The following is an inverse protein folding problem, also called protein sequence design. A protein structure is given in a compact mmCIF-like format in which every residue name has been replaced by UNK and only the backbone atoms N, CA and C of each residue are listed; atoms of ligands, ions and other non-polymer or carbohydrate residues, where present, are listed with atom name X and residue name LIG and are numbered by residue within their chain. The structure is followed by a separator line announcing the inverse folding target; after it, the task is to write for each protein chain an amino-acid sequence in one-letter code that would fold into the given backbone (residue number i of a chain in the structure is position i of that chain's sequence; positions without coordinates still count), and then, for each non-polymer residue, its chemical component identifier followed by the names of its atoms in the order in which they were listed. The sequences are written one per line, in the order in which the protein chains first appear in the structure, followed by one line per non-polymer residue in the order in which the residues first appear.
data_IF_034602898392
#
_entry.id   IF_034602898392
#
_cell.length_a   1.000
_cell.length_b   1.000
_cell.length_c   1.000
_cell.angle_alpha   90.00
_cell.angle_beta   90.00
_cell.angle_gamma   90.00
#
_symmetry.space_group_name_H-M   'P 1'
#
loop_
_entity.id
_entity.type
_entity.pdbx_description
1 polymer ?
#
# COMPACT_ATOMS: atom_id res chain seq x y z
N UNK A 1 -9.94 -9.32 -27.73
CA UNK A 1 -8.26 -9.11 -27.41
C UNK A 1 -7.64 -10.76 -26.69
N UNK A 2 -7.29 -11.11 -27.05
CA UNK A 2 -6.25 -12.25 -26.41
C UNK A 2 -5.26 -11.84 -25.11
N UNK A 3 -5.18 -12.75 -23.83
CA UNK A 3 -4.74 -12.64 -22.60
C UNK A 3 -3.52 -11.81 -23.00
N UNK A 4 -2.64 -12.39 -23.98
CA UNK A 4 -0.99 -11.94 -24.50
C UNK A 4 -1.29 -10.67 -25.00
N UNK A 5 -2.10 -10.34 -26.16
CA UNK A 5 -1.86 -8.88 -26.55
C UNK A 5 -2.38 -7.67 -25.79
N UNK A 6 -3.20 -8.45 -25.06
CA UNK A 6 -3.83 -7.32 -23.71
C UNK A 6 -2.15 -7.37 -23.00
N UNK A 7 -1.62 -8.30 -22.57
CA UNK A 7 -0.27 -7.97 -21.77
C UNK A 7 0.65 -7.29 -22.91
N UNK A 8 0.97 -7.18 -23.43
CA UNK A 8 2.25 -6.63 -24.30
C UNK A 8 1.78 -5.74 -24.86
N UNK A 9 0.40 -4.93 -24.75
CA UNK A 9 -0.25 -3.31 -24.83
C UNK A 9 0.24 -2.62 -23.38
N UNK A 10 0.06 -3.67 -22.40
CA UNK A 10 0.15 -2.84 -20.84
C UNK A 10 1.49 -2.33 -20.67
N UNK A 11 2.45 -3.92 -21.08
CA UNK A 11 3.68 -3.49 -21.26
C UNK A 11 4.18 -2.10 -21.77
N UNK A 12 4.03 -1.87 -22.84
CA UNK A 12 4.14 -0.96 -23.81
C UNK A 12 4.13 0.28 -23.38
N UNK A 13 2.56 0.30 -23.16
CA UNK A 13 1.78 1.34 -21.91
C UNK A 13 2.87 1.84 -20.33
N UNK A 14 3.17 1.23 -20.02
CA UNK A 14 4.28 1.03 -18.93
C UNK A 14 5.59 1.43 -19.46
N UNK A 15 5.96 1.27 -20.32
CA UNK A 15 7.23 1.50 -20.64
C UNK A 15 7.54 3.14 -21.27
N UNK A 16 5.90 3.32 -21.90
CA UNK A 16 6.12 4.84 -22.18
C UNK A 16 6.10 5.90 -21.08
N UNK A 17 4.86 4.74 -20.09
CA UNK A 17 4.63 6.06 -18.40
C UNK A 17 6.10 5.85 -17.97
N UNK A 18 7.29 5.14 -17.56
CA UNK A 18 8.49 5.03 -17.37
C UNK A 18 8.69 6.11 -17.87
N UNK A 19 9.11 6.37 -18.99
CA UNK A 19 9.97 7.63 -19.49
C UNK A 19 9.48 9.29 -19.08
N UNK A 20 8.18 9.94 -18.90
CA UNK A 20 7.83 10.56 -18.61
C UNK A 20 7.24 10.45 -16.41
N UNK A 21 7.37 9.58 -15.91
CA UNK A 21 6.50 9.77 -14.84
C UNK A 21 7.56 10.50 -13.99
N UNK A 22 8.68 10.96 -14.64
CA UNK A 22 9.24 11.78 -13.68
C UNK A 22 8.84 13.32 -13.98
N UNK A 23 8.06 13.66 -14.74
CA UNK A 23 7.22 15.27 -14.66
C UNK A 23 6.04 15.25 -13.52
N UNK A 24 5.26 13.93 -13.45
CA UNK A 24 4.39 13.42 -12.30
C UNK A 24 4.97 13.90 -10.90
N UNK A 25 6.35 13.22 -10.66
CA UNK A 25 6.91 13.67 -9.31
C UNK A 25 7.43 14.94 -9.13
N UNK A 26 7.36 15.51 -10.05
CA UNK A 26 8.13 16.83 -10.19
C UNK A 26 6.93 17.91 -9.49
N UNK A 27 5.89 17.36 -10.48
CA UNK A 27 4.38 18.63 -9.92
C UNK A 27 4.00 18.26 -8.43
N UNK A 28 3.89 16.80 -8.06
CA UNK A 28 3.68 16.48 -6.64
C UNK A 28 4.49 17.21 -6.11
N UNK A 29 5.80 17.04 -5.65
CA UNK A 29 6.66 17.73 -5.30
C UNK A 29 5.69 19.42 -4.88
N UNK A 30 5.72 19.53 -6.15
CA UNK A 30 5.87 21.62 -6.30
C UNK A 30 4.18 21.32 -5.61
N UNK A 31 3.37 20.57 -5.34
CA UNK A 31 2.06 20.69 -5.04
C UNK A 31 1.86 20.12 -3.11
N UNK A 32 2.94 19.28 -3.32
CA UNK A 32 3.28 19.52 -1.43
C UNK A 32 4.14 20.72 -0.94
N UNK A 33 5.08 21.33 -1.81
CA UNK A 33 5.87 22.65 -1.31
C UNK A 33 4.45 23.66 -1.01
N UNK A 34 3.06 23.91 -1.59
CA UNK A 34 2.14 24.96 -1.21
C UNK A 34 1.31 24.31 -0.46
N UNK A 35 1.37 22.87 0.20
CA UNK A 35 0.53 22.22 0.95
C UNK A 35 0.59 23.02 2.03
N UNK A 36 -0.89 23.16 3.39
CA UNK A 36 -0.74 23.32 4.55
C UNK A 36 0.03 22.91 5.35
N UNK A 37 1.57 24.06 6.10
CA UNK A 37 2.04 22.89 6.77
C UNK A 37 1.05 22.66 8.18
N UNK A 38 -0.19 23.14 8.41
CA UNK A 38 -0.83 22.26 9.33
C UNK A 38 -0.63 20.97 9.66
N UNK A 39 -1.24 20.41 8.64
CA UNK A 39 -1.22 19.02 8.39
C UNK A 39 -0.28 18.20 9.29
N UNK A 40 1.38 18.79 8.46
CA UNK A 40 2.26 17.69 9.53
C UNK A 40 1.97 17.99 10.80
N UNK A 41 1.95 19.25 11.40
CA UNK A 41 1.89 19.61 12.60
C UNK A 41 0.91 18.83 13.31
N UNK A 42 -0.35 18.72 12.61
CA UNK A 42 -1.42 17.44 13.38
C UNK A 42 -0.63 16.31 13.04
N UNK A 43 -0.04 15.64 12.00
CA UNK A 43 0.06 14.32 11.98
C UNK A 43 1.71 14.11 13.35
N UNK A 44 2.08 15.42 13.55
CA UNK A 44 3.03 15.17 14.58
C UNK A 44 2.45 14.28 15.72
N UNK A 45 1.40 15.57 16.33
CA UNK A 45 1.13 15.43 17.09
C UNK A 45 0.26 14.06 17.68
N UNK A 46 -0.28 13.45 16.60
CA UNK A 46 -0.98 12.29 16.28
C UNK A 46 -0.11 10.98 16.90
N UNK A 47 1.24 11.05 15.99
CA UNK A 47 2.03 9.94 16.59
C UNK A 47 2.50 10.01 17.53
N UNK A 48 2.57 11.12 18.11
CA UNK A 48 3.51 11.36 19.78
C UNK A 48 2.72 10.75 20.57
N UNK A 49 1.20 10.87 20.08
CA UNK A 49 0.35 10.29 21.28
C UNK A 49 0.32 9.18 21.10
N UNK A 50 0.68 8.41 20.27
CA UNK A 50 0.21 6.92 19.84
C UNK A 50 1.83 5.95 19.91
N UNK A 51 2.66 6.83 20.26
CA UNK A 51 4.17 6.54 21.16
C UNK A 51 4.17 5.55 22.75
N UNK A 52 4.68 4.80 22.81
CA UNK A 52 4.89 4.66 23.98
C UNK A 52 6.12 4.06 24.09
N UNK A 53 6.68 4.41 25.73
CA UNK A 53 8.00 3.99 26.19
C UNK A 53 8.61 2.99 25.92
N UNK A 54 7.51 1.24 26.22
CA UNK A 54 7.78 0.34 26.23
C UNK A 54 7.54 -0.46 25.39
N UNK A 55 6.82 0.50 24.72
CA UNK A 55 5.99 -0.37 22.92
C UNK A 55 6.93 -0.51 21.74
N UNK A 56 6.57 -0.35 20.45
CA UNK A 56 6.81 0.30 19.25
C UNK A 56 5.23 0.45 18.62
N UNK A 57 5.31 1.50 17.65
CA UNK A 57 3.99 1.94 17.33
C UNK A 57 4.88 1.54 15.68
N UNK A 58 4.13 0.76 15.02
CA UNK A 58 4.01 0.35 13.14
C UNK A 58 3.14 1.05 12.55
N UNK A 59 3.86 1.65 11.78
CA UNK A 59 3.29 2.68 10.43
C UNK A 59 2.77 1.55 9.22
N UNK A 60 2.11 1.58 8.69
CA UNK A 60 1.93 0.24 8.04
C UNK A 60 1.34 1.57 6.60
N UNK A 61 2.21 1.67 5.64
CA UNK A 61 1.65 2.25 4.09
C UNK A 61 1.26 1.58 3.53
N UNK A 62 -0.14 1.36 2.91
CA UNK A 62 -0.54 0.27 2.11
C UNK A 62 -0.46 0.96 0.70
N UNK A 63 0.07 0.41 -0.39
CA UNK A 63 0.07 0.41 -1.49
C UNK A 63 0.04 1.48 -2.69
N UNK A 64 1.18 2.22 -1.58
CA UNK A 64 1.38 3.48 -2.19
C UNK A 64 1.88 3.67 -3.52
N UNK A 65 1.51 2.86 -4.43
CA UNK A 65 2.16 2.66 -5.96
C UNK A 65 1.48 3.45 -6.80
N UNK A 66 2.95 3.53 -8.11
CA UNK A 66 2.59 4.70 -8.86
C UNK A 66 0.60 4.24 -9.77
N UNK A 67 0.49 2.79 -10.22
CA UNK A 67 -0.39 2.35 -10.52
C UNK A 67 -2.05 2.63 -10.47
N UNK A 68 -1.47 3.10 -8.57
CA UNK A 68 -2.71 3.33 -8.07
C UNK A 68 -3.04 5.05 -7.86
N UNK A 69 -1.98 5.79 -7.90
CA UNK A 69 -1.81 7.13 -7.23
C UNK A 69 -1.80 8.44 -8.54
N UNK A 70 -1.02 7.73 -9.47
CA UNK A 70 -0.86 8.67 -10.48
C UNK A 70 -2.26 8.75 -11.80
N UNK A 71 -2.18 9.89 -12.43
CA UNK A 71 -2.87 10.22 -13.23
C UNK A 71 -2.67 9.72 -14.59
N UNK A 72 -3.24 8.39 -15.53
CA UNK A 72 -3.24 7.90 -16.55
C UNK A 72 -2.40 6.92 -16.52
N UNK A 73 -2.15 6.03 -15.09
CA UNK A 73 -1.85 4.71 -14.84
C UNK A 73 -2.74 3.92 -14.73
N UNK A 74 -2.67 2.73 -14.73
CA UNK A 74 -3.28 1.61 -15.01
C UNK A 74 -5.13 1.60 -14.23
N UNK A 75 -4.39 1.90 -12.62
CA UNK A 75 -6.01 1.65 -11.80
C UNK A 75 -5.79 2.99 -10.72
N UNK A 76 -6.02 4.01 -11.62
CA UNK A 76 -5.71 5.58 -11.01
C UNK A 76 -6.89 5.12 -9.84
N UNK A 77 -6.63 6.00 -8.82
CA UNK A 77 -7.88 6.32 -7.99
C UNK A 77 -8.26 7.82 -8.07
N UNK A 78 -8.93 8.69 -8.55
CA UNK A 78 -9.14 9.59 -9.24
C UNK A 78 -8.74 10.90 -7.74
N UNK A 79 -7.55 11.62 -7.89
CA UNK A 79 -7.43 12.15 -6.97
C UNK A 79 -5.98 11.25 -5.86
N UNK A 80 -5.88 10.25 -6.42
CA UNK A 80 -4.54 9.57 -5.84
C UNK A 80 -3.54 10.06 -5.19
N UNK A 81 -3.38 11.42 -6.23
CA UNK A 81 -1.94 12.35 -5.44
C UNK A 81 -1.79 12.81 -4.51
N UNK A 82 -3.22 12.92 -4.07
CA UNK A 82 -3.21 13.87 -2.30
C UNK A 82 -2.94 12.87 -1.97
N UNK A 83 -3.45 11.39 -1.54
CA UNK A 83 -2.92 10.41 -0.32
C UNK A 83 -1.00 10.52 -0.47
N UNK A 84 -1.13 10.78 -1.89
CA UNK A 84 0.73 10.87 -1.79
C UNK A 84 1.17 12.24 -1.13
N UNK A 85 0.59 13.19 -1.21
CA UNK A 85 0.78 14.20 -0.93
C UNK A 85 0.97 14.09 0.95
N UNK A 86 -0.02 13.66 1.29
CA UNK A 86 -0.65 13.54 2.51
C UNK A 86 0.65 12.25 3.20
N UNK A 87 0.86 11.31 2.98
CA UNK A 87 2.20 10.39 3.14
C UNK A 87 3.37 10.86 3.03
N UNK A 88 3.55 11.91 2.39
CA UNK A 88 4.49 12.70 2.41
C UNK A 88 4.89 13.32 3.39
N UNK A 89 3.74 14.23 4.06
CA UNK A 89 3.38 14.69 4.99
C UNK A 89 3.78 13.73 6.60
N UNK A 90 3.25 12.83 5.92
CA UNK A 90 3.44 11.66 7.47
C UNK A 90 4.70 11.60 7.69
N UNK A 91 5.50 11.45 7.05
CA UNK A 91 6.95 10.94 6.62
C UNK A 91 7.91 11.73 6.65
N UNK A 92 7.79 13.45 6.43
CA UNK A 92 8.01 14.18 6.91
C UNK A 92 8.21 14.71 8.26
N UNK A 93 6.79 14.63 8.93
CA UNK A 93 6.22 14.65 10.56
C UNK A 93 7.58 13.48 11.19
N UNK A 94 7.88 11.86 10.65
CA UNK A 94 8.21 11.52 11.06
C UNK A 94 9.92 11.73 10.92
N UNK A 95 10.48 12.58 10.71
CA UNK A 95 11.45 12.62 10.50
C UNK A 95 12.27 13.75 11.29
N UNK A 96 11.49 14.64 10.64
CA UNK A 96 11.67 15.92 12.45
C UNK A 96 11.36 14.91 13.77
N UNK A 97 10.03 14.18 13.68
CA UNK A 97 10.30 14.12 15.24
C UNK A 97 10.86 12.96 15.93
N UNK A 98 12.16 12.11 14.90
CA UNK A 98 13.22 11.13 15.13
C UNK A 98 14.50 12.41 15.02
N UNK A 99 14.69 13.25 14.63
CA UNK A 99 15.74 14.50 13.89
C UNK A 99 15.76 15.01 15.75
N UNK A 100 14.29 15.78 16.45
CA UNK A 100 13.93 16.57 17.37
C UNK A 100 14.34 15.56 18.94
N UNK A 101 14.18 13.84 18.27
CA UNK A 101 13.93 13.06 19.34
C UNK A 101 14.55 11.88 19.17
N UNK A 102 16.06 11.56 18.90
CA UNK A 102 16.90 10.67 18.26
C UNK A 102 15.98 9.49 19.26
N UNK A 103 15.73 9.16 20.43
CA UNK A 103 15.52 7.97 20.91
C UNK A 103 14.03 7.43 20.41
N UNK A 104 13.16 8.04 19.68
CA UNK A 104 12.15 7.63 19.10
C UNK A 104 12.41 6.73 18.11
N UNK A 105 13.39 6.59 17.56
CA UNK A 105 14.21 5.49 16.28
C UNK A 105 13.90 4.08 17.06
N UNK A 106 14.05 3.80 18.16
CA UNK A 106 13.84 2.65 18.94
C UNK A 106 11.88 2.31 19.04
N UNK A 107 11.21 2.83 18.65
CA UNK A 107 9.82 2.97 18.97
C UNK A 107 9.11 2.96 17.71
N UNK A 108 9.44 3.17 16.73
CA UNK A 108 8.96 3.58 15.43
C UNK A 108 9.20 2.61 14.52
N UNK A 109 8.40 1.73 14.01
CA UNK A 109 8.56 1.14 12.91
C UNK A 109 7.75 1.39 11.08
N UNK A 110 8.45 1.48 10.11
CA UNK A 110 7.53 1.07 8.72
C UNK A 110 7.11 -0.31 8.32
N UNK A 111 6.22 -0.41 8.16
CA UNK A 111 5.77 -1.34 6.95
C UNK A 111 5.26 -0.97 5.72
N UNK A 112 5.64 -1.37 4.61
CA UNK A 112 4.97 -1.50 3.24
C UNK A 112 4.69 -2.54 2.97
N UNK A 113 3.18 -2.33 2.05
CA UNK A 113 2.46 -3.23 1.36
C UNK A 113 2.77 -2.70 -0.16
N UNK A 114 2.66 -3.69 -1.15
CA UNK A 114 2.96 -3.49 -2.49
C UNK A 114 2.00 -4.55 -3.11
N UNK A 115 0.89 -4.30 -4.32
CA UNK A 115 0.70 -5.69 -4.73
C UNK A 115 1.42 -5.66 -6.04
N UNK A 116 2.05 -7.05 -6.35
CA UNK A 116 3.18 -7.50 -7.04
C UNK A 116 2.48 -8.95 -8.01
N UNK A 117 1.83 -8.37 -8.40
CA UNK A 117 0.96 -9.18 -10.11
C UNK A 117 1.70 -9.34 -10.86
N UNK A 118 1.70 -11.15 -11.23
CA UNK A 118 2.47 -11.68 -12.27
C UNK A 118 1.15 -12.07 -13.22
N UNK A 119 1.09 -11.65 -14.80
CA UNK A 119 -0.30 -11.90 -15.24
C UNK A 119 -0.67 -13.04 -15.56
N UNK A 120 0.68 -14.13 -15.50
CA UNK A 120 0.16 -15.62 -15.67
C UNK A 120 1.00 -16.49 -14.62
N UNK A 121 0.81 -16.19 -13.23
CA UNK A 121 1.54 -16.63 -11.88
C UNK A 121 0.75 -18.16 -12.12
N UNK A 122 1.55 -19.39 -11.87
CA UNK A 122 1.13 -20.69 -11.87
C UNK A 122 1.70 -21.32 -10.59
N UNK A 123 0.95 -22.14 -10.15
CA UNK A 123 1.34 -22.97 -9.03
C UNK A 123 2.92 -23.58 -8.91
N UNK A 124 2.86 -23.43 -10.34
CA UNK A 124 4.81 -23.71 -10.80
C UNK A 124 5.85 -22.91 -10.39
N UNK A 125 5.42 -21.20 -10.20
CA UNK A 125 5.90 -19.95 -10.28
C UNK A 125 6.64 -20.12 -9.34
N UNK A 126 8.13 -19.69 -8.77
CA UNK A 126 9.49 -20.28 -7.54
C UNK A 126 8.11 -19.03 -6.54
N UNK A 127 7.50 -18.18 -7.13
CA UNK A 127 7.06 -17.28 -5.93
C UNK A 127 5.86 -18.13 -5.26
N UNK A 128 5.07 -18.65 -6.05
CA UNK A 128 3.94 -19.72 -5.24
C UNK A 128 3.85 -20.99 -5.08
N UNK A 129 5.90 -21.16 -4.99
CA UNK A 129 5.99 -22.12 -4.13
C UNK A 129 6.27 -22.18 -2.88
N UNK A 130 6.98 -20.93 -3.12
CA UNK A 130 7.16 -19.91 -1.47
C UNK A 130 6.12 -19.91 -0.62
N UNK A 131 5.21 -19.07 -1.58
CA UNK A 131 3.36 -18.73 -0.68
C UNK A 131 3.32 -20.13 -0.61
N UNK A 132 3.20 -21.39 -0.73
CA UNK A 132 2.81 -22.38 -0.77
C UNK A 132 3.72 -22.85 0.39
N UNK A 133 4.56 -22.72 1.05
CA UNK A 133 5.27 -23.22 2.09
C UNK A 133 4.95 -22.07 3.19
N UNK A 134 4.67 -21.18 3.49
CA UNK A 134 4.25 -19.84 4.34
C UNK A 134 2.72 -20.26 4.97
N UNK A 135 1.61 -20.51 3.63
CA UNK A 135 0.41 -20.43 3.51
C UNK A 135 -0.39 -21.91 3.67
N UNK A 136 0.56 -22.82 2.99
CA UNK A 136 -0.12 -24.38 2.32
C UNK A 136 -0.84 -24.20 1.14
N UNK A 137 -1.02 -25.08 0.63
CA UNK A 137 -1.09 -25.46 -0.91
C UNK A 137 -2.45 -24.97 -1.10
N UNK A 138 -3.92 -25.16 -0.23
CA UNK A 138 -5.41 -24.60 -0.38
C UNK A 138 -5.24 -23.22 -0.11
N UNK A 139 -4.43 -22.69 0.95
CA UNK A 139 -4.41 -20.90 0.44
C UNK A 139 -4.00 -20.79 -0.41
N UNK A 140 -2.60 -20.95 -0.99
CA UNK A 140 -2.52 -20.23 -1.93
C UNK A 140 -3.20 -20.68 -3.39
N UNK A 141 -3.88 -22.01 -3.68
CA UNK A 141 -4.24 -21.82 -4.90
C UNK A 141 -5.56 -21.25 -4.88
N UNK A 142 -5.80 -20.67 -3.74
CA UNK A 142 -7.25 -19.60 -3.88
C UNK A 142 -6.60 -18.29 -4.19
N UNK A 143 -5.42 -18.05 -3.42
CA UNK A 143 -5.00 -16.58 -3.73
C UNK A 143 -4.51 -16.32 -5.01
N UNK A 144 -4.02 -17.59 -5.92
CA UNK A 144 -3.66 -17.18 -7.49
C UNK A 144 -5.17 -17.07 -8.10
N UNK A 145 -5.99 -17.82 -7.85
CA UNK A 145 -7.39 -17.51 -8.59
C UNK A 145 -7.76 -16.12 -8.64
N UNK A 146 -7.74 -15.64 -7.09
CA UNK A 146 -7.72 -14.32 -7.14
C UNK A 146 -7.57 -12.96 -7.68
N UNK A 147 -5.81 -13.69 -7.36
CA UNK A 147 -4.94 -12.61 -8.80
C UNK A 147 -5.20 -12.93 -10.01
N UNK A 148 -5.74 -14.24 -10.70
CA UNK A 148 -5.96 -14.27 -12.19
C UNK A 148 -7.19 -13.60 -12.04
N UNK A 149 -8.38 -13.77 -11.16
CA UNK A 149 -9.87 -12.94 -11.58
C UNK A 149 -9.49 -11.24 -11.53
N UNK A 150 -8.84 -11.16 -10.68
CA UNK A 150 -8.28 -9.47 -10.56
C UNK A 150 -8.04 -8.86 -11.64
N UNK A 151 -7.01 -9.63 -12.51
CA UNK A 151 -6.01 -9.38 -13.60
C UNK A 151 -7.08 -9.68 -15.14
N UNK A 152 -8.04 -10.10 -14.64
CA UNK A 152 -9.30 -10.19 -16.20
C UNK A 152 -9.55 -8.48 -16.53
N UNK A 153 -10.08 -8.57 -17.74
CA UNK A 153 -10.40 -7.27 -18.72
C UNK A 153 -11.08 -6.40 -16.93
N UNK A 154 -11.02 -5.40 -17.05
CA UNK A 154 -11.25 -4.01 -16.16
C UNK A 154 -13.03 -4.41 -16.03
N UNK A 155 -14.06 -4.42 -14.74
CA UNK A 155 -14.93 -4.89 -14.70
C UNK A 155 -15.35 -4.99 -13.21
N UNK A 156 -15.38 -3.50 -12.51
CA UNK A 156 -15.56 -3.52 -10.85
C UNK A 156 -16.22 -4.53 -10.59
N UNK A 157 -17.36 -4.33 -10.98
CA UNK A 157 -19.15 -4.70 -10.54
C UNK A 157 -18.68 -6.79 -10.36
N UNK A 158 -17.42 -7.42 -10.63
CA UNK A 158 -17.13 -8.69 -11.09
C UNK A 158 -15.89 -8.80 -10.38
N UNK A 159 -15.14 -7.49 -9.66
CA UNK A 159 -13.96 -7.58 -8.98
C UNK A 159 -13.01 -7.86 -10.18
N UNK A 160 -12.93 -7.79 -11.06
CA UNK A 160 -11.72 -7.67 -12.48
C UNK A 160 -11.26 -5.97 -12.42
N UNK A 161 -9.97 -5.80 -12.04
CA UNK A 161 -9.72 -4.62 -12.04
C UNK A 161 -8.69 -4.16 -13.47
N UNK A 162 -8.32 -5.35 -14.54
CA UNK A 162 -7.32 -5.22 -15.49
C UNK A 162 -6.09 -5.40 -15.07
N UNK A 163 -4.92 -5.44 -15.97
CA UNK A 163 -3.37 -5.22 -15.56
C UNK A 163 -3.21 -4.00 -14.82
N UNK A 164 -2.61 -4.66 -13.74
CA UNK A 164 -2.21 -3.44 -12.51
C UNK A 164 -1.20 -4.21 -11.72
N UNK A 165 0.05 -3.13 -11.30
CA UNK A 165 0.85 -3.56 -10.27
C UNK A 165 1.71 -4.89 -10.70
N UNK A 166 1.80 -5.14 -12.15
CA UNK A 166 2.53 -5.59 -12.82
C UNK A 166 4.18 -5.88 -12.17
N UNK A 167 4.67 -7.08 -11.80
CA UNK A 167 5.91 -6.89 -11.38
C UNK A 167 6.80 -6.52 -12.58
N UNK A 168 8.22 -6.28 -12.32
CA UNK A 168 8.84 -5.53 -13.42
C UNK A 168 8.43 -4.41 -14.19
N UNK A 169 7.23 -3.59 -13.76
CA UNK A 169 6.91 -2.46 -14.16
C UNK A 169 6.65 -1.29 -13.43
N UNK A 170 6.54 0.34 -13.69
CA UNK A 170 6.85 1.01 -13.56
C UNK A 170 5.58 1.74 -12.46
N UNK A 171 4.55 0.90 -12.68
CA UNK A 171 3.04 0.88 -11.93
C UNK A 171 2.99 0.37 -10.82
N UNK A 172 4.30 -0.96 -11.09
CA UNK A 172 4.06 -2.02 -9.33
C UNK A 172 5.33 -0.97 -8.34
N UNK A 173 5.60 -0.22 -9.26
CA UNK A 173 7.10 0.72 -8.42
C UNK A 173 6.23 1.65 -7.01
N UNK A 174 6.59 1.17 -5.25
CA UNK A 174 6.38 2.59 -4.28
C UNK A 174 6.44 4.05 -5.60
N UNK A 175 5.45 4.45 -5.44
CA UNK A 175 5.85 6.12 -5.94
C UNK A 175 7.05 7.14 -5.41
N UNK A 176 7.73 7.31 -6.40
CA UNK A 176 9.54 8.05 -6.10
C UNK A 176 9.08 8.63 -4.73
N UNK A 177 7.97 9.94 -4.31
CA UNK A 177 8.35 10.82 -3.42
C UNK A 177 8.40 10.23 -2.14
N UNK A 178 7.72 8.98 -2.39
CA UNK A 178 7.55 8.36 -0.64
C UNK A 178 8.75 7.86 -0.94
N UNK A 179 8.96 6.84 -1.68
CA UNK A 179 10.39 5.89 -1.53
C UNK A 179 11.65 6.65 -1.91
N UNK A 180 11.97 8.19 -1.73
CA UNK A 180 12.96 9.19 -1.44
C UNK A 180 13.01 9.30 0.42
N UNK A 181 12.14 9.55 0.58
CA UNK A 181 10.98 9.46 2.22
C UNK A 181 12.01 8.41 2.90
N UNK A 182 11.32 6.97 2.74
CA UNK A 182 11.57 5.64 2.64
C UNK A 182 12.98 5.54 3.29
N UNK A 183 13.54 5.65 2.06
CA UNK A 183 15.28 5.93 1.92
C UNK A 183 16.30 6.96 3.32
N UNK A 184 15.48 7.91 3.13
CA UNK A 184 16.03 8.70 4.18
C UNK A 184 15.99 8.35 5.78
N UNK A 185 14.36 7.78 5.97
CA UNK A 185 14.11 6.98 7.36
C UNK A 185 15.38 5.67 7.63
N UNK A 186 15.52 5.01 6.06
CA UNK A 186 16.19 3.67 6.19
C UNK A 186 17.72 4.36 6.82
N UNK A 187 18.23 3.39 7.92
CA UNK A 187 19.15 3.29 8.65
C UNK A 187 19.04 4.52 10.13
N UNK A 188 17.62 4.93 10.09
CA UNK A 188 17.04 5.70 11.25
C UNK A 188 16.03 4.70 11.70
N UNK A 189 15.28 3.91 11.74
CA UNK A 189 14.40 3.10 12.05
C UNK A 189 13.98 1.62 10.98
N UNK A 190 13.63 0.74 11.33
CA UNK A 190 13.46 0.07 10.67
C UNK A 190 12.16 0.03 9.58
N UNK A 191 12.38 -0.65 8.65
CA UNK A 191 11.63 -0.31 7.49
C UNK A 191 11.78 -1.89 7.00
N UNK A 192 10.46 -2.59 6.99
CA UNK A 192 10.13 -4.05 6.33
C UNK A 192 9.13 -3.37 5.18
N UNK A 193 9.29 -4.33 3.93
CA UNK A 193 8.48 -4.37 2.71
C UNK A 193 7.71 -5.79 2.50
N UNK A 194 6.67 -5.84 2.44
CA UNK A 194 5.83 -6.57 1.89
C UNK A 194 5.00 -6.42 0.63
N UNK A 195 5.04 -8.07 -0.36
CA UNK A 195 4.46 -7.84 -1.60
C UNK A 195 3.15 -8.57 -1.07
N UNK A 196 1.64 -8.07 -2.21
CA UNK A 196 1.00 -9.36 -1.76
C UNK A 196 0.34 -9.52 -3.44
N UNK A 197 -0.36 -10.64 -3.70
CA UNK A 197 -0.80 -10.69 -5.10
C UNK A 197 -2.46 -11.00 -4.73
N UNK A 198 -3.21 -10.11 -3.67
CA UNK A 198 -4.06 -9.86 -3.63
C UNK A 198 -4.68 -8.66 -2.77
N UNK A 199 -5.89 -8.15 -2.90
CA UNK A 199 -5.99 -6.96 -1.90
C UNK A 199 -5.93 -6.95 -0.23
N UNK A 200 -5.85 -8.23 0.10
CA UNK A 200 -5.55 -8.48 1.79
C UNK A 200 -3.83 -8.66 1.98
N UNK A 201 -3.18 -8.06 2.19
CA UNK A 201 -2.16 -8.28 3.06
C UNK A 201 -2.12 -9.47 3.96
N UNK A 202 -2.77 -9.31 4.88
CA UNK A 202 -3.17 -10.31 5.60
C UNK A 202 -3.43 -11.66 5.26
N UNK A 203 -3.85 -11.90 4.47
CA UNK A 203 -3.91 -12.85 3.50
C UNK A 203 -2.87 -13.64 2.59
N UNK A 204 -2.11 -12.61 1.56
CA UNK A 204 -1.37 -13.42 0.62
C UNK A 204 -0.07 -12.36 0.86
N UNK A 205 0.02 -11.21 2.04
CA UNK A 205 1.29 -10.95 1.93
C UNK A 205 2.25 -11.55 2.30
N UNK A 206 3.22 -11.43 1.34
CA UNK A 206 4.84 -11.88 2.05
C UNK A 206 5.83 -11.15 1.84
N UNK A 207 6.98 -11.11 2.80
CA UNK A 207 8.28 -10.22 3.25
C UNK A 207 8.50 -10.51 2.10
N UNK A 208 8.88 -9.37 1.31
CA UNK A 208 9.99 -9.32 0.11
C UNK A 208 11.94 -9.42 0.21
N UNK A 209 11.99 -9.79 -0.14
CA UNK A 209 13.84 -9.86 -0.48
C UNK A 209 14.27 -8.43 -0.42
N UNK A 210 15.16 -8.47 0.64
CA UNK A 210 15.92 -6.99 0.58
C UNK A 210 16.59 -6.67 -0.61
N UNK A 211 16.32 -5.08 -0.59
CA UNK A 211 16.61 -4.54 -1.68
C UNK A 211 15.86 -4.34 -3.58
N UNK A 212 15.00 -5.18 -2.84
CA UNK A 212 13.77 -5.51 -4.36
C UNK A 212 13.07 -4.17 -4.71
N UNK A 213 13.56 -3.80 -6.17
CA UNK A 213 12.54 -2.64 -6.59
C UNK A 213 11.40 -3.25 -7.34
N UNK A 214 10.16 -3.57 -7.12
CA UNK A 214 9.12 -4.34 -7.78
C UNK A 214 8.77 -3.28 -9.38
N UNK A 215 9.55 -2.71 -9.70
CA UNK A 215 9.40 -2.00 -11.08
C UNK A 215 10.80 -2.18 -11.72
N UNK A 216 11.79 -3.02 -11.53
CA UNK A 216 13.15 -3.41 -11.88
C UNK A 216 12.48 -4.48 -13.17
N UNK A 217 13.17 -4.34 -14.18
CA UNK A 217 12.00 -5.51 -15.76
C UNK A 217 12.91 -6.88 -15.75
N UNK A 218 13.88 -6.59 -14.69
CA UNK A 218 14.28 -8.14 -14.31
C UNK A 218 13.22 -9.10 -13.70
N UNK A 219 11.88 -8.68 -13.27
CA UNK A 219 10.69 -9.31 -12.52
C UNK A 219 10.01 -9.88 -13.17
N UNK A 220 9.80 -9.05 -15.11
CA UNK A 220 8.81 -9.33 -15.73
C UNK A 220 9.18 -10.90 -15.77
N UNK A 221 10.30 -11.09 -15.99
CA UNK A 221 10.37 -12.85 -16.11
C UNK A 221 10.21 -13.80 -14.71
N UNK A 222 9.10 -14.93 -14.84
CA UNK A 222 8.49 -15.38 -13.76
C UNK A 222 9.99 -16.48 -13.25
N UNK A 223 11.27 -16.38 -13.71
CA UNK A 223 12.37 -16.66 -12.84
C UNK A 223 13.04 -16.29 -12.40
N UNK A 224 13.03 -14.99 -11.68
CA UNK A 224 13.36 -13.98 -10.56
C UNK A 224 12.40 -13.96 -9.52
N UNK A 225 12.86 -14.47 -8.31
CA UNK A 225 11.52 -14.56 -7.45
C UNK A 225 11.41 -13.09 -6.49
N UNK A 226 10.93 -13.05 -5.84
CA UNK A 226 10.30 -11.22 -5.79
C UNK A 226 10.65 -11.88 -3.75
N UNK A 227 10.42 -13.05 -3.48
CA UNK A 227 10.19 -13.12 -1.93
C UNK A 227 11.33 -14.08 -1.51
N UNK A 228 12.22 -14.40 -0.93
CA UNK A 228 13.30 -14.99 -0.08
C UNK A 228 12.55 -16.63 0.37
N UNK A 229 12.94 -18.10 0.03
CA UNK A 229 12.61 -19.13 0.12
C UNK A 229 11.71 -19.33 1.44
N UNK A 230 12.33 -18.47 2.71
CA UNK A 230 11.74 -18.64 3.96
C UNK A 230 10.80 -17.32 4.49
N UNK A 231 10.28 -16.39 3.33
CA UNK A 231 9.78 -15.47 3.32
C UNK A 231 8.66 -15.46 4.73
N UNK A 232 8.82 -14.64 5.46
CA UNK A 232 7.58 -14.27 6.57
C UNK A 232 6.33 -14.06 5.86
N UNK A 233 5.21 -14.82 5.75
CA UNK A 233 3.64 -14.24 5.84
C UNK A 233 3.81 -13.23 6.79
N UNK A 234 2.86 -11.94 6.30
CA UNK A 234 2.54 -10.95 6.63
C UNK A 234 1.99 -11.17 8.41
N UNK A 235 0.93 -11.66 7.94
CA UNK A 235 0.69 -12.32 10.15
C UNK A 235 1.63 -12.97 10.31
N UNK A 236 2.33 -13.61 10.23
CA UNK A 236 3.66 -14.57 11.28
C UNK A 236 4.48 -13.57 11.22
N UNK A 237 5.01 -12.10 10.35
CA UNK A 237 6.05 -11.07 11.03
C UNK A 237 5.01 -10.58 12.69
N UNK A 238 3.86 -9.96 12.85
CA UNK A 238 3.31 -9.46 13.73
C UNK A 238 3.23 -10.81 14.93
N UNK A 239 3.39 -11.91 14.90
CA UNK A 239 2.67 -12.49 16.10
C UNK A 239 3.81 -12.86 17.26
N UNK A 240 5.01 -12.35 17.38
CA UNK A 240 5.98 -12.04 18.00
C UNK A 240 6.64 -10.78 18.16
N UNK A 241 6.04 -9.59 17.74
CA UNK A 241 6.37 -8.44 17.97
C UNK A 241 5.66 -7.62 18.94
N UNK A 242 6.13 -6.67 19.84
CA UNK A 242 5.38 -6.25 20.76
C UNK A 242 5.30 -4.50 20.59
N UNK A 243 4.09 -4.61 19.66
CA UNK A 243 3.34 -3.20 19.35
C UNK A 243 2.19 -2.45 20.43
N UNK A 244 2.59 -1.27 20.70
CA UNK A 244 1.53 -0.68 21.02
C UNK A 244 -0.40 -0.26 20.51
N UNK A 245 0.12 -0.33 18.94
CA UNK A 245 -0.76 -0.01 17.96
C UNK A 245 -0.04 0.01 16.74
N UNK A 246 -1.04 -0.73 15.57
CA UNK A 246 -0.74 -0.73 14.19
C UNK A 246 -1.69 0.31 13.52
N UNK A 247 -0.51 1.40 13.13
CA UNK A 247 -1.57 2.85 12.83
C UNK A 247 -1.39 2.57 11.18
N UNK A 248 -2.34 2.34 10.18
CA UNK A 248 -2.44 2.11 8.93
C UNK A 248 -2.97 2.97 8.07
N UNK A 249 -1.89 3.74 7.22
CA UNK A 249 -2.39 4.58 5.53
C UNK A 249 -2.12 3.95 4.64
N UNK A 250 -2.73 4.51 3.63
CA UNK A 250 -2.09 4.35 2.25
C UNK A 250 -3.71 4.18 0.81
N UNK A 251 -3.48 3.25 0.01
CA UNK A 251 -4.72 3.01 -0.59
C UNK A 251 -5.07 1.71 -1.09
N UNK A 252 -5.99 0.87 -1.47
CA UNK A 252 -7.69 2.16 -1.52
C UNK A 252 -8.31 1.41 0.40
N UNK A 253 -8.88 2.79 0.44
CA UNK A 253 -9.61 2.73 1.67
C UNK A 253 -11.17 1.26 2.01
N UNK A 254 -11.21 1.55 1.19
CA UNK A 254 -12.33 0.62 0.92
C UNK A 254 -12.32 -0.93 0.59
N UNK A 255 -10.56 -1.12 0.24
CA UNK A 255 -10.16 -2.27 -0.32
C UNK A 255 -9.04 -2.60 0.42
N UNK A 256 -7.54 -2.56 0.13
CA UNK A 256 -6.58 -3.16 0.49
C UNK A 256 -6.22 -2.62 2.54
N UNK A 257 -6.89 -1.23 2.39
CA UNK A 257 -6.87 -0.71 3.90
C UNK A 257 -7.35 -1.11 4.50
N UNK A 258 -8.79 -1.51 4.61
CA UNK A 258 -9.54 -1.75 5.13
C UNK A 258 -9.51 -3.74 5.20
N UNK A 259 -9.22 -4.27 4.22
CA UNK A 259 -8.68 -5.87 4.13
C UNK A 259 -7.53 -5.90 5.08
N UNK A 260 -6.96 -5.14 5.36
CA UNK A 260 -5.60 -5.29 6.35
C UNK A 260 -5.67 -4.78 7.44
N UNK A 261 -6.32 -3.52 8.00
CA UNK A 261 -7.39 -3.32 9.39
C UNK A 261 -7.73 -4.52 9.78
N UNK A 262 -8.85 -4.99 8.86
CA UNK A 262 -9.67 -6.29 9.39
C UNK A 262 -8.96 -7.51 9.86
N UNK A 263 -7.85 -7.79 8.80
CA UNK A 263 -7.49 -9.05 9.28
C UNK A 263 -5.86 -8.91 10.01
N UNK A 264 -5.90 -7.47 10.06
CA UNK A 264 -4.68 -7.64 11.76
C UNK A 264 -5.69 -7.90 13.21
N UNK A 265 -6.57 -7.00 13.15
CA UNK A 265 -7.87 -7.23 13.88
C UNK A 265 -7.85 -8.94 14.29
N UNK A 266 -8.29 -9.47 13.22
CA UNK A 266 -8.71 -10.85 13.35
C UNK A 266 -7.37 -11.79 13.95
N UNK A 267 -6.25 -11.18 13.72
CA UNK A 267 -5.11 -11.94 14.30
C UNK A 267 -4.71 -11.10 16.01
N UNK A 268 -5.54 -10.88 16.21
CA UNK A 268 -5.36 -9.95 17.71
C UNK A 268 -4.57 -8.68 17.71
N UNK A 269 -4.01 -7.94 16.85
CA UNK A 269 -3.94 -6.80 16.61
C UNK A 269 -4.73 -5.68 17.10
N UNK A 270 -3.88 -4.51 18.26
CA UNK A 270 -4.80 -3.33 17.88
C UNK A 270 -4.36 -2.49 17.04
N UNK A 271 -5.37 -2.26 15.93
CA UNK A 271 -5.11 -1.08 14.90
C UNK A 271 -5.99 -0.10 15.23
N UNK A 272 -5.05 1.33 14.37
CA UNK A 272 -5.95 2.32 14.06
C UNK A 272 -5.73 2.67 12.43
N UNK A 273 -6.36 3.28 12.18
CA UNK A 273 -6.86 4.01 10.75
C UNK A 273 -6.49 5.26 10.50
N UNK A 274 -5.26 6.27 10.05
CA UNK A 274 -5.26 7.54 9.70
C UNK A 274 -5.82 8.31 8.56
N UNK A 275 -6.94 7.95 8.66
CA UNK A 275 -7.79 8.49 7.49
C UNK A 275 -7.50 9.73 6.75
N UNK A 276 -6.96 10.80 7.18
CA UNK A 276 -6.71 11.73 6.29
C UNK A 276 -5.40 11.29 5.58
N UNK A 277 -4.61 10.23 5.89
CA UNK A 277 -3.62 9.59 4.80
C UNK A 277 -4.30 8.65 4.38
N UNK A 278 -5.82 8.39 4.08
CA UNK A 278 -6.12 7.18 3.57
C UNK A 278 -6.59 7.83 2.09
N UNK A 279 -6.59 6.97 0.88
CA UNK A 279 -7.51 7.22 -0.11
C UNK A 279 -8.28 6.22 -0.62
N UNK A 280 -10.03 6.52 -0.61
CA UNK A 280 -11.30 5.35 -1.03
C UNK A 280 -10.78 5.49 -2.47
N UNK A 281 -11.19 4.40 -3.20
CA UNK A 281 -11.40 3.96 -4.57
C UNK A 281 -13.01 4.35 -5.04
N UNK A 282 -13.25 5.46 -5.79
CA UNK A 282 -14.58 6.14 -5.97
C UNK A 282 -14.46 5.18 -7.74
N UNK A 283 -15.37 4.84 -8.29
CA UNK A 283 -15.75 4.55 -9.94
C UNK A 283 -16.71 5.45 -10.03
N UNK A 284 -16.87 6.33 -10.55
CA UNK A 284 -17.97 6.85 -10.80
C UNK A 284 -18.89 6.13 -11.90
N UNK A 285 -20.05 5.85 -11.47
CA UNK A 285 -20.89 5.27 -11.96
C UNK A 285 -21.15 3.91 -11.09
N UNK A 286 -20.17 3.17 -10.25
CA UNK A 286 -20.24 2.42 -9.53
C UNK A 286 -20.30 2.43 -7.90
N UNK A 287 -19.88 3.30 -7.54
CA UNK A 287 -20.33 3.97 -6.06
C UNK A 287 -19.63 5.11 -5.64
N UNK A 288 -20.48 5.68 -4.57
CA UNK A 288 -20.62 7.26 -4.09
C UNK A 288 -19.28 7.33 -3.18
N UNK A 289 -18.75 8.27 -2.99
CA UNK A 289 -17.81 9.01 -1.67
C UNK A 289 -18.40 8.71 -0.67
N UNK A 290 -19.65 9.56 0.06
CA UNK A 290 -20.11 9.63 1.01
C UNK A 290 -20.38 8.01 1.57
N UNK A 291 -21.24 6.93 0.69
CA UNK A 291 -21.76 5.75 0.85
C UNK A 291 -20.44 5.05 1.61
N UNK A 292 -19.36 5.27 0.48
CA UNK A 292 -18.39 4.18 0.72
C UNK A 292 -18.29 4.78 2.05
N UNK A 293 -17.55 5.67 2.03
CA UNK A 293 -16.92 6.36 3.41
C UNK A 293 -17.46 5.94 4.61
N UNK A 294 -18.91 5.67 4.81
CA UNK A 294 -19.38 5.48 5.59
C UNK A 294 -20.02 4.15 5.90
N UNK A 295 -19.70 3.32 4.93
CA UNK A 295 -19.87 1.86 4.95
C UNK A 295 -18.20 1.15 5.59
N UNK A 296 -17.19 2.06 5.21
CA UNK A 296 -16.10 1.52 5.92
C UNK A 296 -15.85 1.58 7.27
N UNK A 297 -16.04 3.15 7.55
CA UNK A 297 -16.48 3.84 9.17
C UNK A 297 -17.60 2.24 9.88
N UNK A 298 -18.46 2.22 9.23
CA UNK A 298 -19.31 1.38 9.71
C UNK A 298 -18.88 -0.41 10.38
N UNK A 299 -17.81 -0.73 9.11
CA UNK A 299 -17.22 -1.79 9.53
C UNK A 299 -16.12 -1.62 10.41
N UNK A 300 -15.44 -0.37 10.18
CA UNK A 300 -14.32 -0.43 11.45
C UNK A 300 -15.11 -0.46 12.90
N UNK A 301 -15.83 0.80 12.51
CA UNK A 301 -16.46 0.40 14.50
C UNK A 301 -16.94 -0.83 14.90
N UNK A 302 -17.66 -1.87 13.81
CA UNK A 302 -18.13 -2.86 14.56
C UNK A 302 -17.05 -3.75 15.05
N UNK A 303 -15.74 -3.61 14.15
CA UNK A 303 -14.68 -4.55 14.53
C UNK A 303 -13.88 -4.07 15.74
N UNK A 304 -13.75 -2.66 16.11
CA UNK A 304 -13.24 -2.26 17.35
C UNK A 304 -12.39 -1.79 16.61
N UNK A 305 -11.72 -0.91 15.11
CA UNK A 305 -10.52 0.00 14.50
C UNK A 305 -11.22 1.34 14.85
N UNK A 306 -10.14 1.30 15.47
CA UNK A 306 -10.14 3.01 15.58
C UNK A 306 -9.74 4.22 14.12
N UNK A 307 -10.85 4.76 13.65
CA UNK A 307 -10.32 5.89 12.90
C UNK A 307 -10.07 6.74 13.16
N UNK A 308 -8.40 7.44 12.68
CA UNK A 308 -8.09 8.97 13.15
C UNK A 308 -8.74 10.15 12.45
N UNK A 309 -9.72 10.56 12.44
CA UNK A 309 -10.01 11.54 11.54
C UNK A 309 -9.47 13.22 11.75
N UNK A 310 -9.61 13.61 10.47
CA UNK A 310 -9.16 15.37 10.51
C UNK A 310 -9.93 15.98 10.23
N UNK A 311 -11.04 17.06 10.47
CA UNK A 311 -12.17 17.66 10.13
C UNK A 311 -11.07 19.01 8.54
N UNK A 312 -10.54 19.09 8.87
CA UNK A 312 -9.73 19.63 7.59
C UNK A 312 -9.35 19.62 6.78
N UNK A 313 -8.76 17.88 6.48
CA UNK A 313 -8.07 16.96 5.93
C UNK A 313 -8.87 15.80 5.45
N UNK A 314 -10.10 16.10 5.51
CA UNK A 314 -11.20 14.38 5.00
C UNK A 314 -10.28 13.73 4.17
N UNK A 315 -10.34 12.61 3.89
CA UNK A 315 -9.72 11.52 2.87
C UNK A 315 -10.61 12.11 1.38
N UNK A 316 -10.13 11.97 0.16
CA UNK A 316 -10.99 12.35 -0.71
C UNK A 316 -11.26 13.55 -1.44
N UNK A 317 -10.63 14.78 -0.69
CA UNK A 317 -10.74 16.21 -0.32
C UNK A 317 -11.86 16.45 -2.07
N UNK A 318 -11.21 16.10 -2.94
CA UNK A 318 -11.72 16.48 -4.44
C UNK A 318 -13.26 16.33 -4.32
N UNK A 319 -13.78 15.32 -3.83
CA UNK A 319 -15.25 14.74 -3.56
C UNK A 319 -16.10 15.15 -2.66
N UNK A 320 -15.64 16.52 -2.22
CA UNK A 320 -16.60 17.35 -1.11
C UNK A 320 -16.48 19.16 -1.63
N UNK A 321 -16.20 19.04 -3.05
CA UNK A 321 -16.67 20.79 -3.19
C UNK A 321 -17.69 20.27 -4.72
#
# INVERSE_FOLDING_TARGET
MSNELRLVAHLQTQELLRQHVSSHFHEIKQQYSKSDPWLKEELKTIVREKLSETKKLAIILVDIQNDFVLQGFALYAPGGETTLVRNMALLDALAELIANRPILCRQIEIITTQDAHVAQRTMDSIDAQIMMQSYGKIHTQRALHIEYNELQQANPEANQYGLHCVTGTIGAAISQPIEERLQRLQGKIPIYRFAKINFSAPTAGMKLKEGIDLSDPCFLNATNPIYDECALSFLQFFQNQAYNELMITGICGNICVQQAAEGLIEAGEKVCVLDPCVHYLIIPSVNAYDETWTAVQQAYAAKGINSIELDHFRSNPEWHN
#
